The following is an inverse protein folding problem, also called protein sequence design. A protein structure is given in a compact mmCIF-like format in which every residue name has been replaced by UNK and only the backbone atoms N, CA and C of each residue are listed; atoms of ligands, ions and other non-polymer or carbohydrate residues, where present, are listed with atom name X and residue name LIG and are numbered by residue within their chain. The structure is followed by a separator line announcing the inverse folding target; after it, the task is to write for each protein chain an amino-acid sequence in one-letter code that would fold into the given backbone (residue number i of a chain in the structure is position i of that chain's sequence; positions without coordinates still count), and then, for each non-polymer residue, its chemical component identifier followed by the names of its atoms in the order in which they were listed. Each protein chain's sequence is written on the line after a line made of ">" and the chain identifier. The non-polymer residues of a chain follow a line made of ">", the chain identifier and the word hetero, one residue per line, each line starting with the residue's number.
data_IF_929013042302
#
_entry.id   IF_929013042302
#
_cell.length_a   1.000
_cell.length_b   1.000
_cell.length_c   1.000
_cell.angle_alpha   90.00
_cell.angle_beta   90.00
_cell.angle_gamma   90.00
#
_symmetry.space_group_name_H-M   'P 1'
#
loop_
_entity.id
_entity.type
_entity.pdbx_description
1 polymer ?
#
# COMPACT_ATOMS: atom_id res chain seq x y z
N UNK A 1 7.02 -1.41 -16.19
CA UNK A 1 5.80 -2.30 -17.19
C UNK A 1 4.94 -3.04 -15.80
N UNK A 2 3.70 -2.20 -15.57
CA UNK A 2 2.24 -2.50 -15.06
C UNK A 2 2.46 -3.82 -16.27
N UNK A 3 1.85 -5.40 -15.83
CA UNK A 3 1.90 -6.52 -16.55
C UNK A 3 0.51 -6.02 -17.51
N UNK A 4 -0.09 -4.79 -17.84
CA UNK A 4 -1.33 -4.88 -18.18
C UNK A 4 -0.90 -3.96 -19.75
N UNK A 5 0.13 -4.12 -20.25
CA UNK A 5 -0.09 -3.60 -21.39
C UNK A 5 0.70 -4.89 -22.97
N UNK A 6 1.16 -5.87 -22.18
CA UNK A 6 1.67 -6.93 -23.08
C UNK A 6 -0.03 -7.59 -23.38
N UNK A 7 -0.91 -8.01 -23.16
CA UNK A 7 -2.17 -9.14 -23.13
C UNK A 7 -3.10 -8.16 -23.19
N UNK A 8 -3.22 -6.90 -23.02
CA UNK A 8 -4.79 -6.33 -22.77
C UNK A 8 -4.30 -5.02 -22.44
N UNK A 9 -4.70 -3.82 -22.96
CA UNK A 9 -4.65 -2.34 -22.83
C UNK A 9 -5.09 -2.20 -21.26
N UNK A 10 -4.99 -1.99 -20.19
CA UNK A 10 -5.42 -1.64 -18.78
C UNK A 10 -6.65 -0.98 -18.72
N UNK A 11 -6.95 -0.11 -19.75
CA UNK A 11 -9.02 -0.10 -19.53
C UNK A 11 -9.77 -1.12 -19.66
N UNK A 12 -9.02 -2.05 -20.40
CA UNK A 12 -10.09 -2.95 -20.92
C UNK A 12 -10.03 -4.55 -20.14
N UNK A 13 -9.25 -4.63 -18.91
CA UNK A 13 -9.34 -5.58 -18.12
C UNK A 13 -10.47 -6.26 -18.00
N UNK A 14 -11.59 -5.63 -17.26
CA UNK A 14 -12.65 -6.34 -16.71
C UNK A 14 -12.84 -7.11 -17.82
N UNK A 15 -13.56 -6.17 -19.21
CA UNK A 15 -13.91 -6.79 -20.20
C UNK A 15 -13.41 -7.60 -20.84
N UNK A 16 -12.35 -8.29 -20.87
CA UNK A 16 -11.05 -9.18 -21.06
C UNK A 16 -11.04 -10.72 -20.41
N UNK A 17 -11.64 -10.45 -18.71
CA UNK A 17 -11.61 -11.23 -17.69
C UNK A 17 -13.43 -11.89 -18.10
N UNK A 18 -14.24 -10.62 -18.31
CA UNK A 18 -15.69 -11.10 -18.70
C UNK A 18 -15.59 -12.23 -19.97
N UNK A 19 -14.87 -11.83 -20.88
CA UNK A 19 -15.11 -12.43 -22.50
C UNK A 19 -14.24 -13.87 -22.58
N UNK A 20 -13.41 -13.74 -21.80
CA UNK A 20 -12.22 -14.99 -21.73
C UNK A 20 -11.26 -14.71 -22.08
N UNK A 21 -10.79 -13.30 -23.00
CA UNK A 21 -9.50 -13.37 -23.46
C UNK A 21 -8.71 -13.19 -22.39
N UNK A 22 -8.67 -13.27 -20.88
CA UNK A 22 -7.54 -13.79 -20.11
C UNK A 22 -8.52 -14.25 -18.36
N UNK A 23 -8.05 -15.17 -18.33
CA UNK A 23 -8.97 -16.17 -17.14
C UNK A 23 -8.91 -15.02 -16.01
N UNK A 24 -7.31 -14.79 -15.45
CA UNK A 24 -7.44 -13.67 -14.64
C UNK A 24 -5.73 -12.72 -14.71
N UNK A 25 -6.54 -11.40 -13.62
CA UNK A 25 -5.10 -10.77 -13.48
C UNK A 25 -5.41 -9.93 -11.97
N UNK A 26 -3.51 -9.97 -12.11
CA UNK A 26 -3.36 -8.88 -10.71
C UNK A 26 -2.98 -7.92 -11.27
N UNK A 27 -3.47 -6.82 -10.21
CA UNK A 27 -3.91 -5.81 -10.64
C UNK A 27 -3.87 -4.48 -9.65
N UNK A 28 -3.55 -3.79 -8.90
CA UNK A 28 -3.93 -2.45 -7.85
C UNK A 28 -5.41 -2.13 -8.43
N UNK A 29 -6.27 -2.50 -7.37
CA UNK A 29 -7.28 -2.71 -6.92
C UNK A 29 -8.18 -0.68 -7.66
N UNK A 30 -7.07 0.19 -7.31
CA UNK A 30 -7.58 1.33 -7.04
C UNK A 30 -7.17 1.76 -8.74
N UNK A 31 -6.83 1.07 -9.24
CA UNK A 31 -6.81 1.03 -11.10
C UNK A 31 -8.08 0.71 -11.49
N UNK A 32 -9.23 0.60 -10.88
CA UNK A 32 -10.48 0.35 -11.32
C UNK A 32 -11.52 1.00 -10.59
N UNK A 33 -11.08 1.98 -9.71
CA UNK A 33 -12.18 3.50 -9.41
C UNK A 33 -13.17 3.97 -9.97
N UNK A 34 -12.31 4.73 -11.20
CA UNK A 34 -12.99 5.10 -11.81
C UNK A 34 -14.33 4.79 -12.66
N UNK A 35 -14.51 3.57 -12.63
CA UNK A 35 -15.46 2.38 -12.98
C UNK A 35 -16.40 2.24 -12.45
N UNK A 36 -15.83 1.85 -11.30
CA UNK A 36 -16.97 1.73 -9.85
C UNK A 36 -15.84 2.39 -8.49
N UNK A 37 -16.36 3.06 -7.61
CA UNK A 37 -15.72 3.19 -6.36
C UNK A 37 -15.58 2.44 -5.77
N UNK A 38 -16.61 1.37 -5.65
CA UNK A 38 -16.26 -0.06 -4.75
C UNK A 38 -14.90 -0.60 -4.68
N UNK A 39 -14.05 -0.52 -6.50
CA UNK A 39 -12.99 -0.74 -6.25
C UNK A 39 -11.93 -0.77 -4.81
N UNK A 40 -11.65 0.52 -4.68
CA UNK A 40 -11.19 1.20 -3.37
C UNK A 40 -11.38 0.41 -2.40
N UNK A 41 -12.03 -0.58 -1.43
CA UNK A 41 -12.41 -1.37 -0.67
C UNK A 41 -11.49 -2.29 -0.97
N UNK A 42 -11.34 -2.86 -2.12
CA UNK A 42 -10.32 -4.13 -2.19
C UNK A 42 -8.91 -3.64 -1.98
N UNK A 43 -8.52 -2.44 -2.37
CA UNK A 43 -6.70 -2.12 -2.24
C UNK A 43 -7.30 -1.23 -1.13
N UNK A 44 -7.20 -0.20 -1.23
CA UNK A 44 -6.86 1.20 -0.05
C UNK A 44 -8.03 2.40 -0.29
N UNK A 45 -8.47 3.11 0.89
CA UNK A 45 -8.77 3.99 0.86
C UNK A 45 -8.08 4.91 1.44
N UNK A 46 -7.61 6.53 0.89
CA UNK A 46 -7.30 7.60 1.79
C UNK A 46 -7.66 7.84 3.69
N UNK A 47 -5.92 7.81 3.66
CA UNK A 47 -7.07 7.29 5.41
C UNK A 47 -7.32 6.50 6.45
N UNK A 48 -7.39 5.37 5.46
CA UNK A 48 -8.21 4.12 5.77
C UNK A 48 -7.72 3.35 6.74
N UNK A 49 -7.91 1.88 6.32
CA UNK A 49 -7.20 0.64 7.48
C UNK A 49 -5.45 0.87 7.29
N UNK A 50 -5.06 0.31 8.30
CA UNK A 50 -3.30 -0.41 7.66
C UNK A 50 -3.36 -1.48 6.98
N UNK A 51 -2.53 -2.16 6.64
CA UNK A 51 -2.40 -3.43 5.95
C UNK A 51 -2.85 -4.63 6.54
N UNK A 52 -2.43 -4.72 7.58
CA UNK A 52 -3.28 -5.68 8.80
C UNK A 52 -4.43 -5.40 9.10
N UNK A 53 -5.15 -4.44 9.27
CA UNK A 53 -6.82 -4.15 9.13
C UNK A 53 -7.41 -4.29 7.80
N UNK A 54 -6.80 -4.46 7.02
CA UNK A 54 -7.28 -3.91 6.10
C UNK A 54 -7.67 -5.62 5.73
N UNK A 55 -6.60 -6.47 5.71
CA UNK A 55 -6.62 -8.00 5.47
C UNK A 55 -7.75 -8.91 6.71
N UNK A 56 -7.85 -8.00 7.93
CA UNK A 56 -8.39 -8.34 8.82
C UNK A 56 -9.64 -8.44 8.27
N UNK A 57 -10.29 -7.13 7.92
CA UNK A 57 -11.84 -6.67 7.63
C UNK A 57 -11.93 -7.59 6.43
N UNK A 58 -11.15 -7.62 5.02
CA UNK A 58 -11.47 -8.39 4.57
C UNK A 58 -12.01 -9.91 4.48
N UNK A 59 -10.57 -10.59 5.12
CA UNK A 59 -11.24 -12.19 5.94
C UNK A 59 -12.18 -12.20 6.72
N UNK A 60 -12.14 -11.68 7.68
CA UNK A 60 -12.59 -12.05 9.39
C UNK A 60 -14.26 -11.09 9.51
N UNK A 61 -13.75 -9.76 8.62
CA UNK A 61 -14.66 -8.85 8.73
C UNK A 61 -16.19 -8.89 7.90
N UNK A 62 -16.45 -9.70 6.84
CA UNK A 62 -16.91 -10.28 5.90
C UNK A 62 -16.91 -9.06 5.08
N UNK A 63 -15.39 -8.24 4.85
CA UNK A 63 -15.51 -7.06 3.64
C UNK A 63 -15.15 -8.28 2.10
N UNK A 64 -14.80 -9.30 2.36
CA UNK A 64 -14.61 -9.46 1.03
C UNK A 64 -15.81 -10.48 0.11
N UNK A 65 -16.67 -11.28 0.91
CA UNK A 65 -17.87 -11.23 0.61
C UNK A 65 -18.41 -10.46 0.00
N UNK A 66 -18.96 -9.21 0.48
CA UNK A 66 -19.40 -8.04 0.09
C UNK A 66 -19.24 -7.10 -0.92
N UNK A 67 -17.76 -7.57 -1.32
CA UNK A 67 -17.55 -6.94 -1.75
C UNK A 67 -17.34 -7.28 -3.55
N UNK A 68 -17.21 -9.13 -3.27
CA UNK A 68 -17.81 -9.68 -4.72
C UNK A 68 -18.81 -9.83 -4.78
N UNK A 69 -20.06 -9.54 -3.82
CA UNK A 69 -21.53 -9.63 -4.21
C UNK A 69 -21.68 -8.15 -4.79
N UNK A 70 -20.69 -6.91 -4.89
CA UNK A 70 -21.06 -5.81 -5.27
C UNK A 70 -20.57 -5.65 -6.66
N UNK A 71 -19.29 -6.50 -7.06
CA UNK A 71 -18.93 -6.72 -7.96
C UNK A 71 -19.02 -7.75 -9.22
N UNK A 72 -20.56 -8.53 -8.76
CA UNK A 72 -21.05 -9.75 -10.10
C UNK A 72 -21.32 -9.21 -10.87
N UNK A 73 -21.83 -8.16 -11.25
CA UNK A 73 -21.67 -7.61 -12.53
C UNK A 73 -20.96 -7.02 -13.57
N UNK A 74 -19.96 -7.19 -12.85
CA UNK A 74 -18.58 -7.16 -13.95
C UNK A 74 -18.10 -8.97 -14.43
N UNK A 75 -18.85 -9.76 -13.61
CA UNK A 75 -18.72 -10.68 -14.36
C UNK A 75 -17.38 -11.04 -13.75
N UNK A 76 -16.84 -10.74 -12.64
CA UNK A 76 -15.40 -11.17 -11.52
C UNK A 76 -15.80 -11.87 -10.22
N UNK A 77 -14.62 -11.94 -9.86
CA UNK A 77 -14.33 -12.53 -8.46
C UNK A 77 -13.11 -11.73 -7.70
N UNK A 78 -12.64 -11.28 -6.77
CA UNK A 78 -11.91 -10.68 -6.18
C UNK A 78 -11.23 -11.88 -5.07
N UNK A 79 -9.97 -11.80 -5.22
CA UNK A 79 -9.18 -12.66 -4.19
C UNK A 79 -7.84 -11.65 -3.91
N UNK A 80 -7.80 -11.52 -2.49
CA UNK A 80 -6.71 -10.01 -1.79
C UNK A 80 -5.51 -11.15 -2.26
N UNK A 81 -4.26 -10.81 -2.83
CA UNK A 81 -3.34 -11.56 -3.38
C UNK A 81 -1.81 -10.35 -3.10
N UNK A 82 -1.55 -9.80 -1.87
CA UNK A 82 -0.64 -9.19 -1.99
C UNK A 82 -0.82 -7.61 -1.17
N UNK A 83 0.08 -6.46 -1.45
CA UNK A 83 -0.12 -5.33 -1.29
C UNK A 83 1.34 -4.93 -0.99
N UNK A 84 1.06 -3.22 -0.69
CA UNK A 84 2.57 -2.59 -0.52
C UNK A 84 3.00 -2.23 0.58
N UNK A 85 1.97 -2.51 1.55
CA UNK A 85 1.97 -1.99 2.84
C UNK A 85 1.35 -0.47 3.13
N UNK A 86 2.19 0.03 3.99
CA UNK A 86 2.12 1.70 3.86
C UNK A 86 3.01 2.29 2.81
N UNK A 87 2.30 3.14 1.96
CA UNK A 87 3.45 4.11 0.91
C UNK A 87 3.29 5.35 1.57
N UNK A 88 4.70 5.16 0.81
CA UNK A 88 4.94 6.98 1.08
C UNK A 88 3.99 7.88 0.40
N UNK A 89 4.01 9.16 1.31
CA UNK A 89 3.42 10.30 0.50
C UNK A 89 3.72 10.87 -0.56
N UNK A 90 5.47 10.46 -0.69
CA UNK A 90 5.49 11.16 -2.58
C UNK A 90 6.90 12.37 -2.58
N UNK A 91 7.17 12.15 -3.81
CA UNK A 91 8.38 12.70 -4.23
C UNK A 91 7.88 14.26 -5.02
N UNK A 92 8.35 15.50 -4.32
CA UNK A 92 8.36 16.67 -4.50
C UNK A 92 9.94 17.18 -4.90
N UNK A 93 9.63 18.00 -6.41
CA UNK A 93 10.32 19.15 -6.68
C UNK A 93 10.98 20.11 -5.54
N UNK A 94 10.01 21.05 -4.60
CA UNK A 94 9.83 21.87 -3.59
C UNK A 94 9.79 21.02 -2.45
N UNK A 95 10.09 21.66 -0.79
CA UNK A 95 9.78 21.58 0.01
C UNK A 95 8.30 22.03 0.78
N UNK A 96 7.64 21.48 1.02
CA UNK A 96 6.16 21.30 1.42
C UNK A 96 5.78 22.15 2.95
N UNK A 97 5.79 23.02 3.41
CA UNK A 97 5.77 23.26 4.89
C UNK A 97 4.28 23.69 5.19
N UNK A 98 3.87 24.30 4.58
CA UNK A 98 1.93 24.38 4.89
C UNK A 98 0.73 23.54 3.81
N UNK A 99 -0.17 23.83 3.88
CA UNK A 99 -1.21 23.26 3.45
C UNK A 99 -1.43 24.01 2.42
N UNK A 100 -1.02 25.44 2.84
CA UNK A 100 -1.00 26.21 0.98
C UNK A 100 -0.44 25.72 0.03
N UNK A 101 1.32 25.08 0.12
CA UNK A 101 2.32 24.89 -0.46
C UNK A 101 1.80 23.66 -1.80
N UNK A 102 0.52 23.15 -1.33
CA UNK A 102 0.07 22.03 -2.25
C UNK A 102 -0.96 22.93 -3.62
N UNK A 103 -1.27 24.09 -2.97
CA UNK A 103 -1.94 24.86 -4.48
C UNK A 103 -1.33 25.56 -5.79
N UNK A 104 -2.36 25.13 -6.38
CA UNK A 104 -1.78 24.84 -7.65
C UNK A 104 -0.69 23.88 -8.12
N UNK A 105 0.01 23.38 -7.30
CA UNK A 105 0.93 22.07 -7.87
C UNK A 105 0.17 20.77 -8.85
N UNK A 106 1.07 20.24 -9.60
CA UNK A 106 0.66 19.83 -10.63
C UNK A 106 1.00 18.29 -10.03
N UNK A 107 0.31 17.49 -9.91
CA UNK A 107 0.57 16.22 -9.46
C UNK A 107 0.32 15.07 -9.93
N UNK A 108 1.10 13.73 -9.97
CA UNK A 108 0.37 12.73 -10.59
C UNK A 108 0.01 11.79 -9.42
N UNK A 109 -1.22 11.47 -9.51
CA UNK A 109 -2.10 11.21 -8.60
C UNK A 109 -3.39 10.33 -8.85
N UNK A 110 -3.53 9.22 -8.87
CA UNK A 110 -5.26 8.44 -9.54
C UNK A 110 -5.81 8.48 -8.35
N UNK A 111 -6.96 8.01 -8.89
CA UNK A 111 -8.21 7.33 -7.86
C UNK A 111 -8.78 8.67 -6.93
N UNK A 112 -8.88 7.98 -5.70
CA UNK A 112 -9.64 8.82 -4.35
C UNK A 112 -8.35 9.74 -4.30
N UNK A 113 -7.31 9.54 -3.77
CA UNK A 113 -6.14 10.20 -3.88
C UNK A 113 -5.52 11.48 -4.75
N UNK A 114 -6.15 11.27 -5.85
CA UNK A 114 -6.18 12.96 -6.91
C UNK A 114 -7.10 13.50 -6.11
N UNK A 115 -8.40 12.90 -5.77
CA UNK A 115 -9.62 13.91 -5.78
C UNK A 115 -9.28 14.14 -3.91
N UNK A 116 -8.87 13.76 -3.37
CA UNK A 116 -7.77 14.39 -2.08
C UNK A 116 -7.46 16.01 -2.12
N UNK A 117 -6.16 15.48 -3.12
CA UNK A 117 -5.16 16.60 -3.68
C UNK A 117 -5.59 17.32 -4.02
N UNK A 118 -6.91 17.27 -4.90
CA UNK A 118 -7.54 18.65 -5.37
C UNK A 118 -8.47 19.88 -4.41
N UNK A 119 -9.06 18.37 -3.84
CA UNK A 119 -9.55 19.51 -2.30
C UNK A 119 -8.69 20.52 -1.54
N UNK A 120 -7.49 20.01 -2.14
CA UNK A 120 -6.47 20.82 -1.35
C UNK A 120 -5.76 21.79 -1.79
N UNK A 121 -6.29 22.04 -3.31
CA UNK A 121 -5.73 23.07 -4.27
C UNK A 121 -4.67 22.34 -5.43
N UNK A 122 -3.73 21.47 -5.16
CA UNK A 122 -3.52 20.52 -6.05
C UNK A 122 -4.27 20.25 -7.65
N UNK A 123 -3.55 20.15 -8.36
CA UNK A 123 -3.94 19.86 -10.04
C UNK A 123 -3.12 18.15 -10.33
N UNK A 124 -4.35 17.08 -10.29
CA UNK A 124 -4.18 16.10 -10.27
C UNK A 124 -3.32 15.86 -11.36
N UNK A 125 -2.37 14.77 -12.22
CA UNK A 125 -2.28 14.98 -13.38
C UNK A 125 -2.21 13.68 -13.65
N UNK A 126 -2.99 12.59 -14.63
CA UNK A 126 -2.61 10.91 -15.36
C UNK A 126 -1.89 11.22 -16.12
N UNK A 127 -0.50 9.94 -15.97
CA UNK A 127 0.50 10.29 -16.44
C UNK A 127 0.53 8.81 -16.68
N UNK A 128 1.20 7.91 -17.71
CA UNK A 128 1.81 6.82 -17.57
C UNK A 128 2.94 6.60 -17.32
N UNK A 129 3.15 5.32 -16.42
CA UNK A 129 4.84 5.38 -15.42
C UNK A 129 5.77 5.50 -16.17
N UNK A 130 5.82 4.76 -17.59
CA UNK A 130 6.85 5.49 -18.19
C UNK A 130 7.32 7.02 -18.53
N UNK A 131 6.18 7.76 -18.38
CA UNK A 131 6.42 9.25 -18.61
C UNK A 131 6.86 9.73 -17.75
N UNK A 132 6.65 9.24 -16.41
CA UNK A 132 6.52 9.88 -14.87
C UNK A 132 7.79 10.90 -14.60
N UNK A 133 8.92 9.79 -14.77
CA UNK A 133 10.71 10.44 -14.53
C UNK A 133 10.88 11.49 -15.05
N UNK A 134 10.76 11.32 -16.60
CA UNK A 134 10.68 12.47 -17.48
C UNK A 134 9.72 13.64 -17.33
N UNK A 135 8.61 13.57 -17.00
CA UNK A 135 7.70 14.41 -16.82
C UNK A 135 8.14 15.50 -15.28
N UNK A 136 8.74 14.89 -14.45
CA UNK A 136 9.55 15.14 -13.32
C UNK A 136 10.51 15.82 -13.21
N UNK A 137 11.20 15.53 -14.36
CA UNK A 137 12.92 16.01 -14.63
C UNK A 137 12.46 17.12 -15.33
N UNK A 138 11.48 17.46 -16.49
CA UNK A 138 11.66 18.63 -17.06
C UNK A 138 10.50 19.27 -16.30
N UNK A 139 9.87 18.92 -15.23
CA UNK A 139 8.97 19.89 -14.54
C UNK A 139 7.64 20.30 -14.71
N UNK A 140 7.28 19.37 -16.04
CA UNK A 140 6.11 19.23 -16.56
C UNK A 140 4.65 19.08 -15.14
N UNK A 141 5.14 18.14 -13.77
CA UNK A 141 4.74 17.69 -12.42
C UNK A 141 5.57 18.80 -11.53
N UNK A 142 4.88 18.69 -10.44
CA UNK A 142 5.81 19.53 -9.38
C UNK A 142 5.77 18.12 -8.33
N UNK A 143 5.33 17.00 -8.26
CA UNK A 143 5.93 15.72 -7.62
C UNK A 143 4.68 14.87 -8.08
N UNK A 144 4.71 13.44 -7.83
CA UNK A 144 4.05 12.46 -7.59
C UNK A 144 3.45 11.63 -6.07
N UNK A 145 2.01 11.43 -5.81
CA UNK A 145 2.09 10.08 -5.22
C UNK A 145 3.47 8.69 -5.53
N UNK A 146 3.69 7.74 -4.30
CA UNK A 146 4.76 6.97 -4.49
C UNK A 146 4.13 6.14 -3.49
N UNK A 147 4.94 4.76 -4.03
CA UNK A 147 4.76 3.48 -3.61
C UNK A 147 5.73 3.17 -1.75
N UNK A 148 6.66 3.69 -2.37
CA UNK A 148 7.98 3.31 -1.37
C UNK A 148 9.01 3.07 -1.73
N UNK A 149 10.15 3.13 -0.80
CA UNK A 149 11.59 3.05 -1.39
C UNK A 149 12.30 2.26 -1.98
N UNK A 150 11.71 1.22 -2.41
CA UNK A 150 12.50 0.40 -3.29
C UNK A 150 12.06 0.19 -4.78
N UNK A 151 10.58 0.67 -4.69
CA UNK A 151 10.43 0.78 -6.27
C UNK A 151 10.48 1.77 -6.82
N UNK A 152 10.54 3.05 -5.52
CA UNK A 152 11.19 4.46 -6.23
C UNK A 152 12.47 4.86 -6.64
N UNK A 153 13.33 3.85 -5.99
CA UNK A 153 14.42 3.55 -6.01
C UNK A 153 15.24 3.11 -7.57
N UNK A 154 14.46 2.65 -7.62
CA UNK A 154 14.04 1.76 -9.25
C UNK A 154 13.79 2.54 -10.53
N UNK A 155 12.87 2.82 -9.93
CA UNK A 155 12.33 4.68 -11.23
C UNK A 155 13.28 5.47 -10.73
N UNK A 156 13.75 5.63 -9.97
CA UNK A 156 15.05 7.07 -10.16
C UNK A 156 14.27 8.13 -9.59
N UNK A 157 13.56 7.98 -9.02
CA UNK A 157 13.02 9.50 -8.75
C UNK A 157 13.34 10.21 -8.31
N UNK A 158 14.57 10.05 -7.32
CA UNK A 158 15.12 10.95 -6.28
C UNK A 158 16.39 11.85 -7.61
N UNK A 159 16.79 11.26 -8.46
CA UNK A 159 17.16 12.15 -9.36
C UNK A 159 16.49 13.50 -9.89
N UNK A 160 15.34 13.45 -9.73
CA UNK A 160 14.59 14.28 -10.03
C UNK A 160 13.71 15.48 -9.12
N UNK A 161 13.64 14.59 -7.98
CA UNK A 161 13.05 15.49 -7.15
C UNK A 161 13.86 14.96 -5.85
N UNK A 162 13.73 16.27 -4.72
CA UNK A 162 15.04 16.35 -3.47
C UNK A 162 13.90 15.38 -2.19
N UNK A 163 12.45 15.99 -2.17
CA UNK A 163 11.82 15.88 -1.04
C UNK A 163 10.78 14.80 -0.97
N UNK A 164 10.63 14.04 -0.09
CA UNK A 164 10.13 12.52 0.06
C UNK A 164 9.25 12.48 1.46
N UNK A 165 8.11 12.93 0.73
CA UNK A 165 7.17 12.74 2.20
C UNK A 165 6.21 11.90 2.72
N UNK A 166 5.74 11.40 3.97
CA UNK A 166 5.12 10.40 4.77
C UNK A 166 4.07 11.08 5.71
N UNK A 167 2.61 11.09 5.88
CA UNK A 167 2.02 10.04 4.75
C UNK A 167 1.16 10.84 3.87
N UNK A 168 1.03 11.03 2.40
CA UNK A 168 0.49 11.69 1.54
C UNK A 168 0.40 10.69 0.51
N UNK A 169 0.11 9.13 0.94
CA UNK A 169 -0.22 8.36 -0.37
C UNK A 169 -1.76 7.77 -0.29
N UNK A 170 -1.78 7.19 -1.20
CA UNK A 170 -3.16 6.60 -2.15
C UNK A 170 -3.95 5.57 -0.26
N UNK A 171 -3.47 5.23 0.35
CA UNK A 171 -3.76 4.68 1.72
C UNK A 171 -2.49 3.70 2.73
N UNK A 172 -3.03 4.19 4.15
CA UNK A 172 -1.70 3.23 5.10
C UNK A 172 -1.76 1.55 4.74
N UNK A 173 -2.41 1.17 3.53
CA UNK A 173 -2.79 -0.37 3.49
C UNK A 173 -3.25 -1.05 1.84
N UNK A 174 -2.35 -0.23 1.10
CA UNK A 174 -2.86 -0.82 -0.24
C UNK A 174 -2.64 -2.12 -0.27
N UNK A 175 -3.75 -3.28 -0.52
CA UNK A 175 -3.63 -4.31 -1.00
C UNK A 175 -4.27 -4.71 -2.35
N UNK A 176 -2.76 -5.50 -3.22
CA UNK A 176 -3.27 -6.30 -4.53
C UNK A 176 -4.33 -7.10 -4.52
N UNK A 177 -5.23 -6.77 -5.93
CA UNK A 177 -6.28 -7.75 -5.68
C UNK A 177 -5.77 -9.28 -7.13
N UNK A 178 -5.74 -9.92 -6.83
CA UNK A 178 -6.13 -10.93 -8.04
C UNK A 178 -7.67 -11.58 -8.19
N UNK A 179 -8.12 -10.81 -9.50
CA UNK A 179 -9.67 -10.86 -10.59
C UNK A 179 -9.26 -12.04 -11.12
N UNK A 180 -10.84 -12.66 -10.79
CA UNK A 180 -11.11 -14.30 -11.41
C UNK A 180 -12.36 -14.24 -12.55
N UNK A 181 -12.34 -14.21 -13.89
CA UNK A 181 -13.43 -14.13 -14.38
C UNK A 181 -14.05 -14.88 -14.20
N UNK A 182 -15.54 -14.70 -14.33
CA UNK A 182 -16.61 -15.65 -13.65
C UNK A 182 -16.83 -17.16 -14.28
N UNK A 183 -16.42 -17.49 -15.74
CA UNK A 183 -16.58 -18.70 -16.47
C UNK A 183 -14.88 -18.86 -15.94
N UNK A 184 -14.44 -18.57 -15.92
CA UNK A 184 -12.79 -19.42 -15.65
C UNK A 184 -12.77 -20.08 -14.02
N UNK A 185 -13.63 -18.43 -13.16
CA UNK A 185 -13.65 -19.40 -11.55
C UNK A 185 -14.92 -20.56 -11.25
N UNK A 186 -15.46 -20.72 -12.15
CA UNK A 186 -16.59 -22.01 -12.23
C UNK A 186 -16.49 -23.23 -12.70
N UNK A 187 -15.51 -23.05 -13.89
CA UNK A 187 -14.64 -24.61 -14.52
C UNK A 187 -13.83 -24.87 -13.44
N UNK A 188 -13.13 -24.16 -12.40
CA UNK A 188 -11.96 -25.18 -11.49
C UNK A 188 -13.08 -26.19 -10.48
N UNK A 189 -12.46 -27.06 -10.40
CA UNK A 189 -12.93 -28.52 -9.31
C UNK A 189 -12.93 -27.25 -8.18
N UNK A 190 -13.27 -28.41 -6.89
CA UNK A 190 -13.66 -27.34 -5.73
C UNK A 190 -12.01 -27.43 -5.79
N UNK A 191 -10.78 -28.69 -5.01
CA UNK A 191 -10.17 -28.73 -4.87
C UNK A 191 -8.76 -27.61 -5.24
N UNK A 192 -8.81 -27.32 -6.63
CA UNK A 192 -8.30 -26.10 -7.50
C UNK A 192 -9.13 -24.92 -6.88
N UNK A 193 -10.17 -24.25 -6.40
CA UNK A 193 -10.30 -23.41 -5.80
C UNK A 193 -10.08 -23.03 -4.45
N UNK A 194 -10.29 -24.38 -3.73
CA UNK A 194 -9.03 -24.16 -2.27
C UNK A 194 -7.84 -23.95 -2.49
N UNK A 195 -7.16 -24.50 -3.34
CA UNK A 195 -5.61 -24.01 -3.69
C UNK A 195 -5.59 -22.53 -3.82
N UNK A 196 -6.17 -22.31 -4.86
CA UNK A 196 -6.39 -20.68 -5.29
C UNK A 196 -6.57 -19.72 -4.01
N UNK A 197 -7.60 -20.16 -3.48
CA UNK A 197 -7.88 -19.22 -2.34
C UNK A 197 -6.93 -19.29 -1.14
N UNK A 198 -5.80 -20.27 -1.30
CA UNK A 198 -4.83 -20.83 -0.09
C UNK A 198 -3.40 -19.93 -0.77
N UNK A 199 -3.12 -20.11 -2.35
CA UNK A 199 -2.34 -19.71 -2.84
C UNK A 199 -1.92 -17.97 -2.79
N UNK A 200 -3.84 -17.14 -2.74
CA UNK A 200 -3.99 -15.96 -2.59
C UNK A 200 -3.13 -15.26 -1.41
N UNK A 201 -4.15 -16.04 -0.52
CA UNK A 201 -3.68 -15.87 1.02
C UNK A 201 -2.19 -16.13 1.54
N UNK A 202 -1.15 -17.10 0.68
CA UNK A 202 0.16 -17.05 1.09
C UNK A 202 0.97 -15.77 0.23
N UNK A 203 0.38 -15.46 -0.76
CA UNK A 203 0.81 -14.35 -1.70
C UNK A 203 0.76 -13.11 -0.66
N UNK A 204 -0.93 -12.92 -0.25
CA UNK A 204 -1.11 -11.73 0.47
C UNK A 204 0.00 -11.44 2.07
N UNK A 205 0.38 -12.93 2.66
CA UNK A 205 1.62 -12.89 3.69
C UNK A 205 3.14 -12.89 2.81
N UNK A 206 2.91 -12.49 1.75
CA UNK A 206 4.77 -13.29 0.88
C UNK A 206 4.93 -11.48 0.69
N UNK A 207 3.87 -10.21 -0.13
CA UNK A 207 4.07 -9.42 -0.88
C UNK A 207 4.71 -8.39 0.10
N UNK A 208 3.82 -8.29 1.14
CA UNK A 208 4.10 -7.04 2.28
C UNK A 208 5.28 -7.31 2.96
N UNK A 209 6.28 -7.89 3.46
CA UNK A 209 7.82 -7.77 3.37
C UNK A 209 8.47 -7.54 2.85
N UNK A 210 8.08 -7.59 1.44
CA UNK A 210 8.80 -7.52 0.03
C UNK A 210 9.04 -6.04 -0.32
N UNK A 211 8.27 -5.42 0.01
CA UNK A 211 7.63 -3.78 0.04
C UNK A 211 8.28 -3.46 0.97
N UNK A 212 8.06 -3.84 1.98
CA UNK A 212 8.79 -2.88 3.61
C UNK A 212 10.05 -2.83 3.59
N UNK A 213 11.14 -3.93 2.81
CA UNK A 213 12.08 -4.61 3.18
C UNK A 213 12.79 -3.10 2.37
N UNK A 214 13.02 -2.12 3.34
CA UNK A 214 14.05 -0.99 2.90
C UNK A 214 15.23 -1.37 2.00
N UNK A 215 15.21 -1.05 0.64
CA UNK A 215 16.79 -1.39 -0.12
C UNK A 215 18.07 -0.81 1.34
N UNK A 216 18.54 -2.19 1.38
CA UNK A 216 20.01 -1.71 2.00
C UNK A 216 20.90 -0.50 2.28
N UNK A 217 20.50 0.28 2.89
CA UNK A 217 21.56 1.89 2.46
C UNK A 217 20.70 2.90 2.12
N UNK A 218 19.48 2.84 1.50
CA UNK A 218 18.57 3.95 0.86
C UNK A 218 18.68 5.31 1.29
N UNK A 219 18.25 4.82 2.70
CA UNK A 219 18.18 6.47 3.73
C UNK A 219 19.76 7.08 3.65
N UNK A 220 20.65 6.15 3.30
CA UNK A 220 21.78 7.41 3.08
C UNK A 220 22.79 7.40 2.04
N UNK A 221 21.96 7.07 0.98
CA UNK A 221 22.44 7.12 -0.43
C UNK A 221 21.78 8.39 -1.29
N UNK A 222 21.04 8.79 -0.99
CA UNK A 222 19.86 9.78 -1.55
C UNK A 222 20.21 11.29 -0.83
N UNK A 223 20.49 12.41 -1.89
CA UNK A 223 20.61 13.69 -1.36
C UNK A 223 19.76 14.29 -1.14
N UNK A 224 18.55 13.49 -0.36
CA UNK A 224 17.02 13.85 -0.21
C UNK A 224 16.40 14.01 1.27
N UNK A 225 15.72 15.04 1.09
CA UNK A 225 15.15 15.29 2.65
C UNK A 225 14.00 14.32 2.69
N UNK A 226 14.15 13.37 3.45
CA UNK A 226 13.41 11.87 3.99
C UNK A 226 12.35 12.75 4.89
N UNK A 227 11.30 13.29 5.25
CA UNK A 227 10.67 14.15 6.71
C UNK A 227 9.08 13.76 6.41
N UNK A 228 8.89 13.98 7.63
CA UNK A 228 7.41 13.75 7.89
C UNK A 228 6.53 15.19 7.40
N UNK A 229 5.43 14.65 6.43
CA UNK A 229 4.73 15.77 5.86
C UNK A 229 4.37 16.53 7.26
N UNK A 230 4.22 17.96 7.26
CA UNK A 230 3.85 18.92 8.07
C UNK A 230 2.37 17.96 9.02
N UNK A 231 2.25 17.82 10.17
CA UNK A 231 0.79 17.28 11.23
C UNK A 231 -0.35 17.97 10.21
N UNK A 232 -0.61 19.12 10.04
CA UNK A 232 -1.34 20.30 9.29
C UNK A 232 -1.76 19.48 8.01
N UNK A 233 -0.60 19.53 7.54
CA UNK A 233 -1.04 18.86 5.71
C UNK A 233 -1.44 17.87 5.77
N UNK A 234 -0.81 16.64 6.90
CA UNK A 234 -1.82 15.15 7.12
C UNK A 234 -3.38 15.67 7.77
N UNK A 235 -3.79 16.21 8.10
CA UNK A 235 -4.69 16.74 8.74
C UNK A 235 -5.69 17.01 8.00
N UNK A 236 -5.43 18.32 7.06
CA UNK A 236 -6.20 18.50 5.89
C UNK A 236 -6.48 17.41 5.03
N UNK A 237 -5.80 16.71 4.66
CA UNK A 237 -6.15 15.65 4.10
C UNK A 237 -6.91 14.53 4.38
N UNK A 238 -6.82 14.44 5.30
CA UNK A 238 -7.83 13.41 6.58
C UNK A 238 -9.38 14.15 6.25
N UNK A 239 -9.30 15.65 6.00
CA UNK A 239 -10.30 16.35 6.47
C UNK A 239 -11.26 16.23 4.66
N UNK A 240 -10.47 16.76 4.22
CA UNK A 240 -10.26 16.51 2.31
C UNK A 240 -11.27 14.83 1.63
N UNK A 241 -10.19 13.79 2.43
CA UNK A 241 -10.83 12.64 2.40
C UNK A 241 -12.22 12.27 2.62
N UNK A 242 -12.70 12.58 3.59
CA UNK A 242 -14.28 12.80 4.23
C UNK A 242 -15.26 13.49 3.77
N UNK A 243 -14.99 14.76 3.14
CA UNK A 243 -15.17 15.12 1.92
C UNK A 243 -15.36 14.73 0.48
N UNK A 244 -14.89 13.79 0.21
CA UNK A 244 -14.55 13.13 -1.32
C UNK A 244 -15.35 11.76 -0.69
N UNK A 245 -15.43 11.64 0.34
CA UNK A 245 -16.58 10.43 0.48
C UNK A 245 -17.85 10.85 0.75
N UNK A 246 -18.02 11.67 1.73
CA UNK A 246 -19.20 11.97 1.41
C UNK A 246 -19.69 12.68 -0.08
N UNK A 247 -19.18 12.96 -0.72
CA UNK A 247 -19.51 13.00 -2.43
C UNK A 247 -19.84 11.76 -2.85
N UNK A 248 -19.14 10.69 -3.25
CA UNK A 248 -19.36 9.46 -3.28
C UNK A 248 -20.56 8.93 -2.90
N UNK A 249 -20.46 8.94 -1.68
CA UNK A 249 -21.78 8.18 -0.80
C UNK A 249 -23.26 9.03 -1.35
N UNK A 250 -23.20 10.00 -1.71
CA UNK A 250 -24.53 10.69 -1.90
C UNK A 250 -24.73 10.32 -3.79
N UNK A 251 -23.81 9.72 -4.35
CA UNK A 251 -24.45 9.47 -6.10
C UNK A 251 -23.96 7.99 -6.07
N UNK A 252 -23.57 6.72 -5.14
CA UNK A 252 -23.46 5.44 -4.63
C UNK A 252 -23.92 4.67 -3.95
N UNK A 253 -24.86 4.01 -3.72
CA UNK A 253 -25.54 3.14 -3.00
C UNK A 253 -24.76 2.29 -2.59
N UNK A 254 -24.28 0.80 -3.84
CA UNK A 254 -23.53 0.30 -3.19
C UNK A 254 -22.12 0.40 -2.50
N UNK A 255 -21.99 1.64 -2.79
CA UNK A 255 -20.47 2.46 -1.84
C UNK A 255 -20.65 2.68 -0.37
N UNK A 256 -22.13 3.23 -0.41
CA UNK A 256 -22.82 3.25 0.54
C UNK A 256 -22.94 2.85 1.64
N UNK A 257 -23.23 1.40 1.12
CA UNK A 257 -23.55 0.26 2.33
C UNK A 257 -22.30 -0.20 2.62
N UNK A 258 -20.87 -0.60 1.63
CA UNK A 258 -20.09 -1.10 2.05
C UNK A 258 -19.31 -0.07 3.29
N UNK A 259 -19.07 1.18 2.94
CA UNK A 259 -18.72 2.29 3.73
C UNK A 259 -19.26 2.49 4.75
N UNK A 260 -20.40 2.57 5.36
CA UNK A 260 -20.58 2.37 6.61
C UNK A 260 -19.89 1.63 7.57
N UNK A 261 -20.13 -0.01 7.20
CA UNK A 261 -19.81 -1.07 7.76
C UNK A 261 -17.90 -1.27 7.78
N UNK A 262 -17.29 -0.54 6.73
CA UNK A 262 -15.77 -0.55 6.27
C UNK A 262 -15.65 0.54 7.31
N UNK A 263 -16.52 1.76 7.56
CA UNK A 263 -15.91 2.39 8.69
C UNK A 263 -16.02 2.59 9.65
N UNK A 264 -17.45 1.54 10.24
CA UNK A 264 -17.32 0.85 11.63
C UNK A 264 -15.97 0.15 12.06
N UNK A 265 -15.89 -0.53 10.95
CA UNK A 265 -14.53 -1.60 11.53
C UNK A 265 -13.39 -1.04 12.01
N UNK A 266 -13.20 0.30 10.78
CA UNK A 266 -11.75 1.29 10.68
C UNK A 266 -12.18 1.99 12.29
N UNK A 267 -13.18 2.51 12.68
CA UNK A 267 -13.18 3.44 13.70
C UNK A 267 -13.00 2.32 14.88
N UNK A 268 -13.67 1.20 15.29
CA UNK A 268 -12.92 0.05 16.08
C UNK A 268 -11.93 -0.20 16.06
N UNK A 269 -11.23 -0.16 15.21
CA UNK A 269 -9.50 -0.45 15.59
C UNK A 269 -8.89 0.51 15.96
N UNK A 270 -9.07 1.69 15.15
CA UNK A 270 -8.23 3.11 15.70
C UNK A 270 -8.72 2.87 17.28
N UNK A 271 -9.94 3.00 17.47
CA UNK A 271 -10.11 3.44 19.18
C UNK A 271 -9.63 1.98 20.08
N UNK A 272 -9.43 0.98 19.36
CA UNK A 272 -9.48 -0.30 20.96
C UNK A 272 -7.70 -0.95 21.04
N UNK A 273 -7.20 -0.44 19.04
CA UNK A 273 -5.67 -1.04 18.99
C UNK A 273 -5.05 0.75 19.02
N UNK A 274 -5.57 1.89 18.54
CA UNK A 274 -4.68 2.78 18.17
C UNK A 274 -3.68 3.51 19.29
N UNK A 275 -4.25 3.70 20.92
CA UNK A 275 -3.39 3.48 21.78
C UNK A 275 -2.57 3.18 21.90
N UNK A 276 -2.27 1.48 22.43
CA UNK A 276 -1.71 0.33 22.14
C UNK A 276 -0.34 0.61 20.98
N UNK A 277 -0.83 0.78 20.01
CA UNK A 277 0.04 0.91 18.88
C UNK A 277 0.93 1.85 18.77
N UNK A 278 0.77 3.29 19.29
CA UNK A 278 1.39 4.24 19.28
C UNK A 278 2.45 4.27 20.28
N UNK A 279 1.68 3.86 21.48
CA UNK A 279 2.64 3.53 22.86
C UNK A 279 3.88 2.68 22.35
N UNK A 280 3.97 1.32 21.55
CA UNK A 280 5.50 0.63 21.35
C UNK A 280 5.59 1.51 20.05
N UNK A 281 4.66 1.59 18.85
CA UNK A 281 5.56 2.74 18.11
C UNK A 281 6.62 4.14 18.39
N UNK A 282 6.27 4.81 19.58
CA UNK A 282 6.79 5.97 20.38
C UNK A 282 7.75 5.34 20.76
N UNK A 283 7.54 4.33 21.44
CA UNK A 283 9.07 3.75 22.37
C UNK A 283 10.31 2.76 21.91
N UNK A 284 10.14 2.42 20.68
CA UNK A 284 10.91 1.37 19.86
C UNK A 284 11.39 2.92 19.27
N UNK A 285 10.72 4.12 18.34
CA UNK A 285 11.47 4.93 17.71
C UNK A 285 11.96 5.75 18.64
N UNK A 286 12.22 5.98 19.85
CA UNK A 286 13.12 6.83 20.60
C UNK A 286 13.93 6.28 21.23
N UNK A 287 14.28 4.69 21.18
CA UNK A 287 15.39 4.05 21.68
C UNK A 287 16.23 3.96 20.44
N UNK A 288 15.84 3.68 19.13
CA UNK A 288 16.45 3.14 18.29
C UNK A 288 16.81 4.05 17.51
N UNK A 289 16.44 5.76 17.54
CA UNK A 289 17.02 7.01 17.02
C UNK A 289 18.45 7.56 18.00
N UNK A 290 18.21 6.98 19.51
CA UNK A 290 19.23 7.28 19.99
C UNK A 290 20.63 6.51 20.27
N UNK A 291 20.49 5.49 19.75
CA UNK A 291 21.57 4.40 19.34
C UNK A 291 22.65 5.23 18.33
N UNK A 292 23.74 5.24 18.34
CA UNK A 292 24.39 5.58 17.36
C UNK A 292 25.13 5.07 16.10
N UNK A 293 24.97 5.28 14.97
CA UNK A 293 24.89 4.44 13.61
C UNK A 293 26.11 4.13 13.78
N UNK A 294 26.26 3.27 14.31
CA UNK A 294 28.17 2.08 14.16
C UNK A 294 29.11 2.54 12.87
N UNK A 295 29.26 3.89 13.45
CA UNK A 295 30.95 4.14 12.60
C UNK A 295 31.95 3.46 13.69
N UNK A 296 32.23 2.40 14.39
CA UNK A 296 32.77 1.88 15.23
C UNK A 296 32.82 0.63 14.66
N UNK A 297 33.78 0.52 13.43
CA UNK A 297 34.47 -0.84 13.49
C UNK A 297 35.95 -0.33 14.62
N UNK A 298 35.95 -0.55 15.58
CA UNK A 298 36.50 -1.30 16.30
C UNK A 298 36.71 -2.94 16.35
N UNK A 299 37.70 -3.17 15.77
CA UNK A 299 38.15 -4.34 15.42
C UNK A 299 37.97 -4.73 17.07
N UNK A 300 37.64 -5.84 17.69
CA UNK A 300 37.68 -6.45 18.81
C UNK A 300 39.56 -6.59 19.23
N UNK A 301 39.40 -6.14 19.63
CA UNK A 301 41.10 -6.20 20.11
C UNK A 301 41.04 -7.55 20.96
N UNK A 302 42.07 -8.80 20.76
CA UNK A 302 42.55 -9.62 21.34
C UNK A 302 42.63 -9.20 22.86
N UNK A 303 42.11 -9.54 23.74
CA UNK A 303 42.36 -9.78 25.22
C UNK A 303 42.36 -11.35 25.82
N UNK A 304 43.23 -11.67 26.06
CA UNK A 304 43.78 -12.68 26.18
C UNK A 304 42.60 -13.61 27.52
N UNK A 305 42.65 -14.45 28.31
CA UNK A 305 42.68 -15.38 29.13
C UNK A 305 41.13 -15.36 29.39
N UNK A 306 39.91 -16.34 29.76
CA UNK A 306 39.05 -16.30 30.72
C UNK A 306 37.86 -17.56 30.15
N UNK A 307 38.18 -18.88 30.46
CA UNK A 307 37.57 -19.83 30.31
C UNK A 307 36.21 -19.61 31.56
N UNK A 308 34.67 -19.10 30.80
CA UNK A 308 33.57 -19.65 31.19
C UNK A 308 32.87 -20.56 30.58
N UNK A 309 32.69 -21.99 30.54
CA UNK A 309 31.71 -22.24 29.48
C UNK A 309 30.42 -22.25 29.72
N UNK A 310 29.95 -21.88 29.14
CA UNK A 310 28.13 -21.90 29.37
C UNK A 310 27.80 -23.21 28.34
N UNK A 311 27.42 -24.13 28.76
CA UNK A 311 27.03 -25.48 28.33
C UNK A 311 25.88 -25.24 27.43
N UNK A 312 25.89 -26.00 25.78
CA UNK A 312 24.85 -25.99 25.16
C UNK A 312 24.24 -27.47 25.16
N UNK A 313 22.73 -27.47 25.77
CA UNK A 313 22.17 -28.37 25.90
C UNK A 313 22.22 -29.17 24.78
N UNK A 314 22.29 -30.22 24.47
CA UNK A 314 22.10 -30.99 23.25
C UNK A 314 20.89 -32.03 23.55
N UNK A 315 19.72 -31.17 22.44
CA UNK A 315 18.51 -32.51 22.54
C UNK A 315 19.03 -33.80 21.80
N UNK A 316 19.08 -34.86 22.80
CA UNK A 316 19.37 -36.50 22.31
C UNK A 316 17.87 -36.80 22.05
N UNK A 317 17.10 -36.97 20.26
CA UNK A 317 16.39 -38.04 20.22
C UNK A 317 16.33 -38.96 20.30
N UNK A 318 15.78 -39.73 21.13
CA UNK A 318 15.56 -41.18 22.27
C UNK A 318 14.32 -41.54 20.93
N UNK A 319 14.91 -42.63 19.69
CA UNK A 319 14.11 -43.45 19.22
C UNK A 319 13.74 -44.58 20.00
N UNK A 320 13.09 -44.73 19.76
CA UNK A 320 12.01 -46.12 20.81
C UNK A 320 11.98 -47.00 19.51
N UNK A 321 12.45 -48.26 18.95
CA UNK A 321 12.12 -49.73 18.83
C UNK A 321 12.60 -50.92 19.55
N UNK A 322 11.31 -51.53 20.05
CA UNK A 322 11.07 -52.91 19.75
C UNK A 322 9.99 -53.04 20.26
#
# INVERSE_FOLDING_TARGET
>A
MSASEEVVAGGQILDALRDGTVEACHADANSFVDRDPVFAFFGALPFGLTPGQQEAWLRFGGGLQRLNEAVEGDEVSGFPAGGTGVQMGGWFRRELKAVTDLAGLKLRAGGFNAAVLAKLGAVPQRLADRDVLTALGAGRIDGLESTGPYDDEKQGLYKAARYYFFPMGPGDGNQFILLVGRNAWTALPPAYRAAFGAACAAAGVGCAPGTTRQPEGASHRWPTACSCAPREIARAGFLAADEVYAETLAGNDAFRQIFSEWKAFRDEQVRAFGPARRGVQASSTAVVRRRPHGSDRRKPGVAPGGRESIAVGRFRATGARN
#
